data_IF_515931768534
#
_entry.id   IF_515931768534
#
_cell.length_a   1.000
_cell.length_b   1.000
_cell.length_c   1.000
_cell.angle_alpha   90.00
_cell.angle_beta   90.00
_cell.angle_gamma   90.00
#
_symmetry.space_group_name_H-M   'P 1'
#
loop_
_entity.id
_entity.type
_entity.pdbx_description
1 polymer ?
#
# COMPACT_ATOMS: atom_id res chain seq x y z
N UNK A 1 14.42 16.96 -29.95
CA UNK A 1 14.94 16.93 -28.99
C UNK A 1 14.44 15.54 -28.63
N UNK A 2 14.09 14.39 -28.94
CA UNK A 2 13.38 13.52 -28.36
C UNK A 2 14.57 12.00 -28.43
N UNK A 3 15.52 12.37 -29.07
CA UNK A 3 16.59 11.29 -29.12
C UNK A 3 17.33 10.66 -28.09
N UNK A 4 17.13 11.76 -26.73
CA UNK A 4 18.15 11.16 -25.62
C UNK A 4 17.15 10.34 -24.99
N UNK A 5 15.63 10.56 -24.33
CA UNK A 5 15.12 9.61 -23.76
C UNK A 5 14.99 8.12 -24.51
N UNK A 6 14.99 8.05 -25.56
CA UNK A 6 14.67 6.69 -26.43
C UNK A 6 16.05 5.80 -26.01
N UNK A 7 17.91 6.38 -26.04
CA UNK A 7 19.05 6.19 -25.64
C UNK A 7 19.30 5.41 -24.51
N UNK A 8 18.31 6.33 -23.66
CA UNK A 8 18.48 5.75 -22.11
C UNK A 8 17.64 5.15 -21.63
N UNK A 9 16.02 4.66 -22.52
CA UNK A 9 15.59 3.59 -22.24
C UNK A 9 16.36 2.28 -22.54
N UNK A 10 16.50 1.97 -23.94
CA UNK A 10 16.92 1.70 -24.70
C UNK A 10 18.68 0.60 -23.81
N UNK A 11 19.18 1.52 -23.37
CA UNK A 11 20.63 1.27 -22.33
C UNK A 11 19.69 0.49 -20.83
N UNK A 12 18.99 1.23 -20.27
CA UNK A 12 18.47 0.89 -19.02
C UNK A 12 17.78 -0.61 -19.36
N UNK A 13 17.13 -1.07 -20.54
CA UNK A 13 16.69 -2.54 -20.88
C UNK A 13 17.25 -3.11 -21.47
N UNK A 14 18.92 -2.99 -21.95
CA UNK A 14 19.85 -3.87 -22.17
C UNK A 14 20.50 -4.51 -20.47
N UNK A 15 20.82 -3.50 -20.15
CA UNK A 15 21.33 -3.20 -18.46
C UNK A 15 20.63 -4.53 -17.59
N UNK A 16 19.26 -4.10 -17.78
CA UNK A 16 18.60 -5.60 -17.18
C UNK A 16 18.11 -6.96 -18.32
N UNK A 17 18.50 -7.30 -19.11
CA UNK A 17 18.65 -8.04 -19.92
C UNK A 17 20.21 -9.17 -19.38
N UNK A 18 21.01 -8.00 -19.80
CA UNK A 18 22.57 -8.44 -18.82
C UNK A 18 22.25 -9.01 -17.23
N UNK A 19 21.80 -8.29 -16.79
CA UNK A 19 21.50 -8.49 -15.20
C UNK A 19 21.01 -9.81 -15.18
N UNK A 20 19.60 -9.69 -15.56
CA UNK A 20 19.38 -11.58 -15.60
C UNK A 20 20.02 -12.71 -16.20
N UNK A 21 21.02 -12.54 -17.37
CA UNK A 21 21.68 -13.46 -17.72
C UNK A 21 22.53 -14.05 -16.60
N UNK A 22 23.10 -12.17 -16.24
CA UNK A 22 24.50 -12.89 -14.95
C UNK A 22 23.78 -14.04 -13.76
N UNK A 23 22.56 -13.80 -13.33
CA UNK A 23 21.65 -13.87 -12.34
C UNK A 23 21.78 -15.69 -12.89
N UNK A 24 20.74 -15.52 -14.23
CA UNK A 24 20.63 -17.26 -14.35
C UNK A 24 22.23 -18.14 -14.47
N UNK A 25 23.27 -17.24 -14.73
CA UNK A 25 24.50 -18.08 -14.63
C UNK A 25 25.01 -17.89 -13.05
N UNK A 26 24.96 -17.30 -12.75
CA UNK A 26 24.90 -17.40 -11.30
C UNK A 26 24.36 -18.58 -10.39
N UNK A 27 22.85 -18.54 -10.88
CA UNK A 27 22.32 -19.84 -10.53
C UNK A 27 22.66 -21.38 -10.70
N UNK A 28 22.82 -21.48 -12.09
CA UNK A 28 23.78 -22.38 -12.54
C UNK A 28 24.68 -22.82 -12.14
N UNK A 29 25.87 -21.87 -11.95
CA UNK A 29 27.12 -21.97 -11.19
C UNK A 29 27.11 -22.52 -9.59
N UNK A 30 25.84 -21.99 -8.27
CA UNK A 30 26.15 -22.17 -7.54
C UNK A 30 25.19 -23.46 -6.78
N UNK A 31 24.22 -23.82 -7.96
CA UNK A 31 23.28 -25.08 -7.60
C UNK A 31 23.57 -26.41 -8.63
N UNK A 32 24.39 -25.85 -9.46
CA UNK A 32 24.67 -27.10 -11.11
C UNK A 32 25.57 -28.50 -10.31
N UNK A 33 25.78 -28.53 -8.98
CA UNK A 33 25.78 -30.09 -8.91
C UNK A 33 24.39 -31.41 -9.05
N UNK A 34 25.47 -31.74 -9.96
CA UNK A 34 24.65 -32.86 -10.93
C UNK A 34 23.45 -33.71 -9.66
N UNK A 35 22.33 -33.51 -9.84
CA UNK A 35 21.17 -34.22 -10.03
C UNK A 35 20.14 -33.67 -11.28
N UNK A 36 19.64 -34.99 -11.76
CA UNK A 36 18.42 -34.58 -12.89
C UNK A 36 16.96 -34.40 -12.06
N UNK A 37 16.71 -33.22 -11.82
CA UNK A 37 15.27 -33.43 -10.84
C UNK A 37 14.19 -33.57 -12.07
N UNK A 38 13.94 -34.85 -12.12
CA UNK A 38 12.99 -35.44 -12.43
C UNK A 38 11.18 -34.49 -11.97
N UNK A 39 10.64 -33.65 -13.06
CA UNK A 39 9.51 -33.02 -12.87
C UNK A 39 8.58 -33.86 -12.50
N UNK A 40 8.23 -34.68 -11.49
CA UNK A 40 7.86 -35.37 -10.88
C UNK A 40 6.69 -34.61 -10.50
N UNK A 41 5.19 -35.16 -10.67
CA UNK A 41 4.07 -34.06 -10.65
C UNK A 41 3.78 -33.72 -9.43
N UNK A 42 3.42 -32.17 -8.84
CA UNK A 42 3.42 -31.67 -7.32
C UNK A 42 2.20 -32.06 -7.09
N UNK A 43 1.93 -33.07 -6.36
CA UNK A 43 0.57 -33.24 -5.75
C UNK A 43 1.59 -34.00 -3.90
N UNK A 44 1.09 -33.16 -2.97
CA UNK A 44 1.67 -33.62 -2.03
C UNK A 44 2.96 -32.91 -1.17
N UNK A 45 3.41 -32.05 -0.68
CA UNK A 45 4.59 -32.00 0.13
C UNK A 45 4.27 -31.30 1.35
N UNK A 46 3.01 -31.54 1.98
CA UNK A 46 2.88 -31.40 3.20
C UNK A 46 3.84 -32.05 4.34
N UNK A 47 4.08 -31.80 5.48
CA UNK A 47 4.89 -32.31 6.71
C UNK A 47 6.15 -32.58 6.22
N UNK A 48 7.75 -31.79 6.57
CA UNK A 48 8.96 -32.24 7.44
C UNK A 48 9.71 -31.00 7.63
N UNK A 49 9.69 -31.07 8.75
CA UNK A 49 11.18 -29.96 9.45
C UNK A 49 10.88 -28.79 9.12
N UNK A 50 10.07 -27.93 9.92
CA UNK A 50 9.93 -26.49 9.96
C UNK A 50 11.25 -25.49 10.29
N UNK A 51 12.10 -26.16 10.13
CA UNK A 51 13.78 -25.20 11.22
C UNK A 51 14.60 -25.52 10.34
N UNK A 52 15.00 -25.75 9.20
CA UNK A 52 16.01 -25.91 8.48
C UNK A 52 15.67 -25.12 6.79
N UNK A 53 14.76 -24.93 6.56
CA UNK A 53 14.38 -23.85 5.42
C UNK A 53 15.61 -23.09 5.44
N UNK A 54 16.63 -23.52 3.59
CA UNK A 54 17.57 -22.57 3.94
C UNK A 54 17.30 -20.99 3.50
N UNK A 55 18.18 -20.37 3.50
CA UNK A 55 17.89 -19.32 3.29
C UNK A 55 17.40 -18.53 2.39
N UNK A 56 17.94 -19.48 1.18
CA UNK A 56 17.54 -19.15 -0.40
C UNK A 56 15.90 -19.29 -0.60
N UNK A 57 15.46 -20.42 0.65
CA UNK A 57 13.77 -21.06 0.13
C UNK A 57 12.85 -19.89 0.64
N UNK A 58 13.30 -19.20 1.94
CA UNK A 58 12.90 -18.46 2.65
C UNK A 58 12.90 -17.44 2.27
N UNK A 59 13.83 -16.78 1.44
CA UNK A 59 14.03 -15.32 0.86
C UNK A 59 12.99 -15.39 -0.41
N UNK A 60 13.19 -16.74 -0.96
CA UNK A 60 12.09 -16.90 -2.31
C UNK A 60 10.66 -16.85 -2.02
N UNK A 61 10.05 -17.75 -0.84
CA UNK A 61 8.92 -17.40 0.01
C UNK A 61 8.31 -15.77 0.47
N UNK A 62 9.01 -15.04 1.08
CA UNK A 62 9.43 -13.59 0.93
C UNK A 62 9.08 -12.85 -0.56
N UNK A 63 9.81 -13.23 -1.78
CA UNK A 63 9.43 -12.62 -2.56
C UNK A 63 8.00 -12.82 -3.29
N UNK A 64 8.07 -14.22 -3.18
CA UNK A 64 6.60 -14.55 -3.92
C UNK A 64 5.48 -13.93 -3.17
N UNK A 65 5.36 -13.94 -1.73
CA UNK A 65 4.60 -12.96 -1.20
C UNK A 65 4.15 -11.83 -1.58
N UNK A 66 5.19 -10.47 -1.23
CA UNK A 66 5.50 -9.50 -2.00
C UNK A 66 4.59 -9.46 -3.67
N UNK A 67 5.50 -10.11 -4.42
CA UNK A 67 4.77 -10.05 -5.56
C UNK A 67 3.52 -10.11 -5.71
N UNK A 68 3.14 -11.04 -5.16
CA UNK A 68 1.48 -11.45 -4.84
C UNK A 68 0.78 -10.18 -4.26
N UNK A 69 0.87 -9.65 -2.90
CA UNK A 69 0.85 -8.16 -2.41
C UNK A 69 0.68 -6.90 -3.68
N UNK A 70 2.04 -6.66 -4.14
CA UNK A 70 2.03 -6.09 -5.08
C UNK A 70 1.19 -6.45 -6.30
N UNK A 71 0.09 -7.38 -7.28
CA UNK A 71 0.17 -7.67 -7.80
C UNK A 71 -1.26 -6.82 -7.55
N UNK A 72 -1.78 -7.30 -5.96
CA UNK A 72 -3.12 -7.04 -5.35
C UNK A 72 -3.41 -5.65 -5.34
N UNK A 73 -2.25 -5.30 -4.85
CA UNK A 73 -2.29 -3.32 -4.49
C UNK A 73 -2.78 -2.89 -6.55
N UNK A 74 -2.12 -3.51 -7.40
CA UNK A 74 -1.95 -3.29 -8.62
C UNK A 74 -3.34 -3.35 -9.19
N UNK A 75 -3.97 -3.92 -8.97
CA UNK A 75 -5.63 -4.51 -9.20
C UNK A 75 -6.50 -3.58 -8.62
N UNK A 76 -5.75 -3.18 -7.28
CA UNK A 76 -7.12 -1.75 -6.72
C UNK A 76 -7.97 -1.07 -7.52
N UNK A 77 -8.98 -0.96 -7.56
CA UNK A 77 -9.78 0.14 -8.40
C UNK A 77 -9.21 1.76 -7.72
N UNK A 78 -8.60 2.26 -8.50
CA UNK A 78 -8.35 4.16 -8.24
C UNK A 78 -9.18 5.16 -8.82
N UNK A 79 -9.79 5.79 -8.12
CA UNK A 79 -10.58 7.16 -8.70
C UNK A 79 -9.88 8.18 -8.85
N UNK A 80 -9.51 9.02 -9.81
CA UNK A 80 -8.78 10.14 -9.97
C UNK A 80 -8.88 10.94 -8.97
N UNK A 81 -7.92 11.74 -9.00
CA UNK A 81 -7.89 13.00 -7.90
C UNK A 81 -8.72 13.69 -7.76
N UNK A 82 -9.04 14.46 -8.94
CA UNK A 82 -9.77 15.54 -8.80
C UNK A 82 -11.24 15.19 -8.82
N UNK A 83 -11.93 13.85 -8.89
CA UNK A 83 -13.02 13.39 -8.54
C UNK A 83 -13.16 13.37 -7.27
N UNK A 84 -11.82 12.62 -6.53
CA UNK A 84 -11.84 12.30 -5.13
C UNK A 84 -11.99 13.29 -4.23
N UNK A 85 -11.24 14.88 -4.25
CA UNK A 85 -11.06 15.89 -3.81
C UNK A 85 -12.74 16.85 -4.38
N UNK A 86 -13.12 16.89 -5.49
CA UNK A 86 -14.52 17.45 -5.65
C UNK A 86 -15.75 15.80 -5.29
N UNK A 87 -15.52 14.93 -4.48
CA UNK A 87 -16.53 14.58 -3.45
C UNK A 87 -16.00 15.14 -2.27
N UNK A 88 -14.80 15.43 -1.66
CA UNK A 88 -14.17 15.76 -0.18
C UNK A 88 -15.19 17.37 -0.59
N UNK A 89 -14.68 18.16 -1.42
CA UNK A 89 -15.36 19.54 -1.13
C UNK A 89 -16.49 19.18 -1.14
N UNK A 90 -17.78 18.59 -1.62
CA UNK A 90 -19.13 18.36 -1.62
C UNK A 90 -19.34 18.06 -0.29
N UNK A 91 -19.10 17.30 0.56
CA UNK A 91 -19.46 16.73 1.71
C UNK A 91 -18.88 17.48 2.86
N UNK A 92 -18.11 18.46 2.75
CA UNK A 92 -17.46 19.39 3.44
C UNK A 92 -18.49 20.62 3.53
N UNK A 93 -18.58 21.16 2.25
CA UNK A 93 -19.26 22.17 2.19
C UNK A 93 -20.84 22.39 2.13
N UNK A 94 -21.72 20.61 2.06
CA UNK A 94 -22.95 19.84 2.70
C UNK A 94 -23.14 19.77 4.30
N UNK A 95 -21.98 19.76 5.15
CA UNK A 95 -22.35 19.21 6.01
C UNK A 95 -21.64 20.47 7.21
N UNK A 96 -22.95 21.03 7.73
CA UNK A 96 -22.83 22.07 8.08
C UNK A 96 -22.32 21.50 9.76
N UNK A 97 -20.83 22.47 9.91
CA UNK A 97 -20.17 22.33 11.03
C UNK A 97 -20.10 23.38 12.18
N UNK A 98 -20.63 23.26 12.98
CA UNK A 98 -20.97 24.59 14.45
C UNK A 98 -19.04 24.79 14.86
N UNK A 99 -17.95 23.97 14.80
CA UNK A 99 -17.09 24.05 14.98
C UNK A 99 -16.22 25.45 14.47
N UNK A 100 -16.91 25.59 12.95
CA UNK A 100 -16.19 26.55 11.94
C UNK A 100 -17.44 27.95 11.67
N UNK A 101 -17.18 28.63 12.49
CA UNK A 101 -18.42 29.85 12.55
C UNK A 101 -17.64 30.92 11.30
N UNK A 102 -16.71 30.57 11.06
CA UNK A 102 -16.38 31.39 10.01
C UNK A 102 -16.85 31.14 8.59
N UNK A 103 -17.13 29.96 7.97
CA UNK A 103 -18.44 29.23 7.19
C UNK A 103 -19.65 29.46 7.52
N UNK A 104 -19.95 28.65 8.67
CA UNK A 104 -21.23 28.36 8.80
C UNK A 104 -21.84 29.38 9.88
N UNK A 105 -21.72 30.90 10.36
CA UNK A 105 -22.13 31.47 10.92
C UNK A 105 -21.85 30.97 12.33
N UNK A 106 -22.11 31.95 13.62
CA UNK A 106 -21.98 31.66 14.96
C UNK A 106 -22.99 30.90 15.15
N UNK A 107 -23.24 29.57 16.00
CA UNK A 107 -23.98 28.94 16.94
C UNK A 107 -25.02 29.52 17.81
N UNK A 108 -26.13 29.63 17.90
CA UNK A 108 -27.13 29.81 18.82
C UNK A 108 -26.93 29.61 19.84
N UNK A 109 -26.86 30.34 21.10
CA UNK A 109 -26.53 29.48 22.72
C UNK A 109 -27.65 28.17 22.69
N UNK A 110 -28.84 28.12 22.17
CA UNK A 110 -30.09 27.57 22.42
C UNK A 110 -29.57 26.15 22.02
N UNK A 111 -28.66 26.43 20.59
CA UNK A 111 -28.81 25.11 19.54
C UNK A 111 -27.10 23.87 20.42
N UNK A 112 -26.68 25.02 21.44
CA UNK A 112 -25.46 24.64 21.86
C UNK A 112 -25.41 23.83 23.49
N UNK A 113 -25.13 22.64 23.43
CA UNK A 113 -25.20 21.79 25.15
C UNK A 113 -24.55 22.61 25.77
N UNK A 114 -23.53 22.84 25.24
CA UNK A 114 -22.31 23.75 26.39
C UNK A 114 -22.92 25.04 26.65
N UNK A 115 -23.22 26.06 26.31
CA UNK A 115 -24.10 27.08 26.53
C UNK A 115 -24.34 27.19 27.95
N UNK A 116 -23.62 27.97 28.58
CA UNK A 116 -24.07 28.16 30.03
C UNK A 116 -26.03 28.80 30.09
N UNK A 117 -26.03 27.96 31.23
CA UNK A 117 -27.49 28.47 31.24
C UNK A 117 -27.76 30.22 31.75
N UNK A 118 -28.44 30.42 30.85
CA UNK A 118 -29.14 31.92 31.50
C UNK A 118 -29.07 32.39 32.62
N UNK A 119 -29.14 31.83 33.52
CA UNK A 119 -29.69 32.33 35.33
C UNK A 119 -28.34 32.06 36.25
N UNK A 120 -28.86 32.99 37.23
CA UNK A 120 -28.18 33.75 38.69
C UNK A 120 -27.43 32.34 39.37
N UNK A 121 -27.57 31.32 38.75
CA UNK A 121 -27.15 29.97 39.72
C UNK A 121 -26.98 29.28 38.51
N UNK A 122 -25.73 29.28 38.21
CA UNK A 122 -25.26 28.11 37.29
C UNK A 122 -23.71 27.52 38.08
N UNK A 123 -23.78 27.43 39.34
CA UNK A 123 -22.27 27.01 40.13
C UNK A 123 -23.36 25.55 40.82
N UNK A 124 -23.02 24.29 40.78
CA UNK A 124 -22.99 23.65 41.26
C UNK A 124 -23.44 22.45 40.46
N UNK A 125 -22.46 21.56 40.01
CA UNK A 125 -21.97 20.38 40.18
C UNK A 125 -19.96 20.25 40.03
N UNK A 126 -19.76 20.22 41.37
CA UNK A 126 -18.14 19.27 41.28
C UNK A 126 -18.45 18.02 42.72
N UNK A 127 -17.85 17.32 41.77
CA UNK A 127 -17.68 15.74 42.48
C UNK A 127 -18.10 15.63 43.92
#
# INVERSE_FOLDING_TARGET
>A
MSNLTSDVEQKNHQHWKEALRANRSYMHTQFGHKGKVSIGNSQNLTSLSSSLATMSEIKLKKLVELNQRLKEQLDLNRIPVSEASSSLIKYITSTKDSLLPSVWGPVDKKDDPYAAPSGPCGDCVIF
#
